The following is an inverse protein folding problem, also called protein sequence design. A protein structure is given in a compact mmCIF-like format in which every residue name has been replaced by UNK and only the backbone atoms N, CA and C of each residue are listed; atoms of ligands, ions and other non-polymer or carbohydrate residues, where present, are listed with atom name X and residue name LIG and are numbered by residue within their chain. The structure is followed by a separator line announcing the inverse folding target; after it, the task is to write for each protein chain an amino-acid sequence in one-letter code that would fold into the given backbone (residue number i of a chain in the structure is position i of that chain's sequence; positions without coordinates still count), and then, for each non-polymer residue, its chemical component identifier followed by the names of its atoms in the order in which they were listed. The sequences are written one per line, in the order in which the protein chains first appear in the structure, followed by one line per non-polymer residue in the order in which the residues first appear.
data_IF_906631076088
#
_entry.id   IF_906631076088
#
_cell.length_a   1.000
_cell.length_b   1.000
_cell.length_c   1.000
_cell.angle_alpha   90.00
_cell.angle_beta   90.00
_cell.angle_gamma   90.00
#
_symmetry.space_group_name_H-M   'P 1'
#
loop_
_entity.id
_entity.type
_entity.pdbx_description
1 polymer ?
#
# COMPACT_ATOMS: atom_id res chain seq x y z
N UNK A 1 33.36 -0.82 -14.17
CA UNK A 1 32.11 -0.07 -13.95
C UNK A 1 32.39 -0.94 -12.57
N UNK A 2 32.15 0.02 -11.23
CA UNK A 2 32.00 -0.62 -9.68
C UNK A 2 31.12 -1.26 -9.51
N UNK A 3 30.66 -1.97 -8.53
CA UNK A 3 29.62 -2.68 -8.57
C UNK A 3 28.87 -1.75 -7.14
N UNK A 4 27.77 -1.14 -6.93
CA UNK A 4 26.91 -0.69 -6.28
C UNK A 4 27.48 -1.02 -4.47
N UNK A 5 27.47 -0.04 -4.01
CA UNK A 5 27.38 -1.05 -2.50
C UNK A 5 25.81 -1.30 -1.94
N UNK A 6 25.67 -2.40 -0.59
CA UNK A 6 24.77 -2.72 -0.32
C UNK A 6 24.41 -2.24 0.19
N UNK A 7 24.37 -0.90 1.03
CA UNK A 7 23.92 0.36 1.46
C UNK A 7 22.26 0.95 0.21
N UNK A 8 22.72 1.26 -0.77
CA UNK A 8 22.27 1.48 -1.71
C UNK A 8 20.79 0.95 -2.07
N UNK A 9 20.66 -0.49 -2.33
CA UNK A 9 19.73 -1.45 -2.52
C UNK A 9 19.11 -1.99 -1.20
N UNK A 10 19.44 -1.65 0.06
CA UNK A 10 18.91 -1.64 1.12
C UNK A 10 17.86 -0.45 1.67
N UNK A 11 18.53 0.98 0.99
CA UNK A 11 18.34 2.08 1.69
C UNK A 11 18.64 2.04 3.35
N UNK A 12 18.32 4.06 3.46
CA UNK A 12 18.21 3.85 4.92
C UNK A 12 16.79 3.14 5.22
N UNK A 13 16.55 2.29 5.97
CA UNK A 13 15.24 1.84 6.42
C UNK A 13 14.14 2.39 6.49
N UNK A 14 12.87 3.38 5.34
CA UNK A 14 12.53 3.88 5.67
C UNK A 14 12.15 5.19 6.58
N UNK A 15 12.62 6.10 6.20
CA UNK A 15 12.46 7.41 6.52
C UNK A 15 10.99 7.84 6.73
N UNK A 16 10.33 6.74 6.59
CA UNK A 16 8.51 7.50 6.62
C UNK A 16 8.18 7.09 7.82
N UNK A 17 9.08 6.36 8.63
CA UNK A 17 8.54 6.38 10.55
C UNK A 17 8.80 7.87 11.21
N UNK A 18 9.17 9.12 10.59
CA UNK A 18 9.37 9.79 10.90
C UNK A 18 7.81 10.97 11.27
N UNK A 19 6.59 10.15 11.23
CA UNK A 19 4.86 10.32 11.45
C UNK A 19 5.12 9.88 12.79
N UNK A 20 5.57 11.10 13.99
CA UNK A 20 5.37 10.43 15.54
C UNK A 20 4.22 9.54 15.29
N UNK A 21 4.63 8.66 16.27
CA UNK A 21 4.23 7.01 16.56
C UNK A 21 3.02 7.66 17.41
N UNK A 22 1.70 7.25 16.67
CA UNK A 22 0.27 7.50 17.37
C UNK A 22 0.41 7.28 19.15
N UNK A 23 0.40 8.18 19.78
CA UNK A 23 0.46 7.99 21.05
C UNK A 23 -1.21 7.62 21.65
N UNK A 24 -1.31 6.93 22.50
CA UNK A 24 -2.75 6.16 23.68
C UNK A 24 -3.43 7.70 23.90
N UNK A 25 -2.50 8.47 23.94
CA UNK A 25 -2.80 10.32 24.08
C UNK A 25 -3.63 10.81 23.21
N UNK A 26 -3.54 10.90 22.03
CA UNK A 26 -3.74 10.60 20.48
C UNK A 26 -5.21 10.11 20.67
N UNK A 27 -5.42 8.78 20.75
CA UNK A 27 -6.22 7.95 20.53
C UNK A 27 -7.63 8.22 21.51
N UNK A 28 -7.21 8.75 22.96
CA UNK A 28 -7.52 9.20 23.89
C UNK A 28 -8.57 10.63 23.54
N UNK A 29 -7.99 11.49 22.48
CA UNK A 29 -8.94 13.05 22.49
C UNK A 29 -9.89 12.35 22.57
N UNK A 30 -10.84 13.91 23.14
CA UNK A 30 -12.04 14.08 22.75
C UNK A 30 -12.63 14.26 21.74
N UNK A 31 -12.18 15.05 20.25
CA UNK A 31 -12.20 15.39 19.32
C UNK A 31 -10.80 15.02 18.38
N UNK A 32 -11.90 14.21 17.63
CA UNK A 32 -10.82 13.87 16.13
C UNK A 32 -11.59 14.26 15.07
N UNK A 33 -9.90 14.96 14.16
CA UNK A 33 -10.54 15.80 12.77
C UNK A 33 -9.57 14.75 12.05
N UNK A 34 -10.26 14.42 10.73
CA UNK A 34 -9.44 14.38 9.74
C UNK A 34 -9.61 15.48 8.43
N UNK A 35 -8.48 15.47 7.83
CA UNK A 35 -8.81 16.64 7.07
C UNK A 35 -8.04 16.00 5.41
N UNK A 36 -8.63 16.02 4.28
CA UNK A 36 -8.59 15.27 3.17
C UNK A 36 -8.45 16.28 2.04
N UNK A 37 -7.55 16.99 1.65
CA UNK A 37 -7.56 17.88 0.33
C UNK A 37 -7.93 16.30 -0.99
N UNK A 38 -8.09 17.34 -1.75
CA UNK A 38 -7.98 16.75 -3.32
C UNK A 38 -8.06 17.85 -4.33
N UNK A 39 -7.78 17.34 -5.95
CA UNK A 39 -7.82 18.17 -6.73
C UNK A 39 -8.54 17.49 -7.77
N UNK A 40 -9.02 18.34 -8.79
CA UNK A 40 -9.50 17.10 -10.16
C UNK A 40 -9.56 18.33 -11.10
N UNK A 41 -9.02 17.79 -12.72
CA UNK A 41 -8.44 18.69 -14.06
C UNK A 41 -9.79 19.78 -14.17
N UNK A 42 -10.02 20.88 -14.21
CA UNK A 42 -11.02 21.42 -14.79
C UNK A 42 -10.05 23.07 -15.69
N UNK A 43 -10.37 22.71 -17.08
CA UNK A 43 -9.26 23.79 -17.96
C UNK A 43 -9.93 25.22 -18.05
N UNK A 44 -11.05 25.10 -17.66
CA UNK A 44 -10.99 27.17 -17.22
C UNK A 44 -10.48 27.54 -16.42
N UNK A 45 -10.31 26.66 -15.07
CA UNK A 45 -10.00 27.33 -14.10
C UNK A 45 -8.17 27.41 -14.11
N UNK A 46 -8.05 29.16 -13.21
CA UNK A 46 -6.56 29.42 -13.77
C UNK A 46 -5.18 28.28 -13.66
N UNK A 47 -5.39 27.29 -12.63
CA UNK A 47 -4.23 26.41 -12.67
C UNK A 47 -4.77 25.39 -13.30
N UNK A 48 -5.38 25.21 -14.10
CA UNK A 48 -6.08 23.80 -14.83
C UNK A 48 -6.85 22.76 -13.53
N UNK A 49 -6.74 23.11 -12.78
CA UNK A 49 -7.90 22.46 -11.74
C UNK A 49 -8.61 23.46 -10.56
N UNK A 50 -9.81 22.45 -9.87
CA UNK A 50 -10.18 22.84 -9.28
C UNK A 50 -9.91 22.08 -7.89
N UNK A 51 -9.88 23.18 -6.62
CA UNK A 51 -9.21 21.66 -5.32
C UNK A 51 -10.38 22.03 -4.93
N UNK A 52 -10.20 20.93 -3.69
CA UNK A 52 -10.99 21.02 -2.64
C UNK A 52 -11.11 20.08 -1.86
N UNK A 53 -11.28 20.20 -0.33
CA UNK A 53 -11.60 20.13 0.41
C UNK A 53 -12.12 19.12 1.72
N UNK A 54 -12.23 18.39 2.38
CA UNK A 54 -13.27 17.94 3.00
C UNK A 54 -12.12 18.23 4.58
N UNK A 55 -13.27 18.39 5.74
CA UNK A 55 -12.96 17.97 7.18
C UNK A 55 -14.17 17.46 7.78
N UNK A 56 -13.73 16.04 8.75
CA UNK A 56 -14.44 15.30 9.51
C UNK A 56 -14.10 15.30 10.61
N UNK A 57 -15.26 15.84 11.45
CA UNK A 57 -15.32 15.75 13.25
C UNK A 57 -16.26 15.08 13.83
N UNK A 58 -15.02 14.23 14.29
CA UNK A 58 -15.45 13.22 15.23
C UNK A 58 -15.52 13.64 16.69
N UNK A 59 -16.62 14.11 17.61
CA UNK A 59 -16.72 14.03 19.30
C UNK A 59 -17.37 12.35 19.72
N UNK A 60 -17.49 12.68 20.96
CA UNK A 60 -18.03 11.90 21.68
C UNK A 60 -20.08 11.91 21.82
N UNK A 61 -20.05 13.38 20.78
CA UNK A 61 -21.39 14.23 21.05
C UNK A 61 -22.25 14.18 19.74
N UNK A 62 -21.13 14.67 18.89
CA UNK A 62 -21.35 15.50 17.19
C UNK A 62 -20.72 14.71 16.41
N UNK A 63 -21.29 14.44 15.49
CA UNK A 63 -20.24 13.86 13.89
C UNK A 63 -20.68 14.34 12.50
N UNK A 64 -19.83 15.33 12.12
CA UNK A 64 -20.22 16.25 10.80
C UNK A 64 -19.07 16.11 9.85
N UNK A 65 -19.73 16.67 8.86
CA UNK A 65 -18.32 16.87 7.73
C UNK A 65 -18.77 17.67 7.05
N UNK A 66 -17.18 18.47 6.62
CA UNK A 66 -17.59 19.89 6.27
C UNK A 66 -16.80 19.43 5.20
N UNK A 67 -17.69 20.42 3.84
CA UNK A 67 -16.84 19.98 2.79
C UNK A 67 -17.11 21.69 1.61
N UNK A 68 -15.73 21.64 0.65
CA UNK A 68 -15.95 23.03 0.01
C UNK A 68 -14.94 22.53 -1.40
N UNK A 69 -15.01 23.78 -2.32
CA UNK A 69 -13.76 23.70 -3.60
C UNK A 69 -13.75 25.00 -3.66
N UNK A 70 -12.58 25.27 -4.57
CA UNK A 70 -11.97 26.75 -4.69
C UNK A 70 -11.42 26.48 -5.88
N UNK A 71 -11.60 27.45 -6.99
CA UNK A 71 -10.74 27.42 -8.35
C UNK A 71 -9.65 28.60 -8.14
N UNK A 72 -9.71 29.03 -6.91
CA UNK A 72 -8.14 30.28 -6.67
C UNK A 72 -8.17 30.18 -5.28
N UNK A 73 -6.79 31.29 -4.61
CA UNK A 73 -6.08 31.13 -3.62
C UNK A 73 -6.07 29.82 -3.33
N UNK A 74 -4.94 29.96 -1.92
CA UNK A 74 -4.22 28.76 -1.61
C UNK A 74 -5.24 27.46 -0.71
N UNK A 75 -5.51 26.51 -1.34
CA UNK A 75 -6.37 25.44 -0.42
C UNK A 75 -5.67 25.34 0.63
N UNK A 76 -4.88 25.25 0.76
CA UNK A 76 -3.88 25.28 2.60
C UNK A 76 -4.59 25.68 3.33
N UNK A 77 -4.36 27.20 3.11
CA UNK A 77 -4.93 28.25 3.52
C UNK A 77 -6.09 28.43 3.93
N UNK A 78 -7.26 28.34 2.90
CA UNK A 78 -8.96 27.69 2.84
C UNK A 78 -8.89 26.79 3.78
N UNK A 79 -8.16 25.52 3.92
CA UNK A 79 -8.57 24.18 4.42
C UNK A 79 -8.21 24.76 6.01
N UNK A 80 -7.20 25.13 6.73
CA UNK A 80 -6.89 25.57 8.03
C UNK A 80 -7.64 26.71 8.62
N UNK A 81 -8.39 27.43 7.70
CA UNK A 81 -9.43 28.85 8.54
C UNK A 81 -10.63 28.10 8.14
N UNK A 82 -11.01 27.16 7.27
CA UNK A 82 -12.30 26.43 7.95
C UNK A 82 -12.07 25.19 8.78
N UNK A 83 -10.74 24.24 9.07
CA UNK A 83 -10.65 24.00 10.23
C UNK A 83 -10.66 24.13 11.88
N UNK A 84 -10.41 25.93 11.89
CA UNK A 84 -10.62 26.41 12.81
C UNK A 84 -12.04 26.64 13.03
N UNK A 85 -13.05 27.42 12.02
CA UNK A 85 -13.78 27.24 11.91
C UNK A 85 -14.63 25.51 12.36
N UNK A 86 -14.58 24.73 12.17
CA UNK A 86 -15.08 23.56 12.76
C UNK A 86 -14.96 23.28 13.52
N UNK A 87 -13.72 23.90 14.44
CA UNK A 87 -13.52 23.17 15.57
C UNK A 87 -13.91 24.74 16.73
N UNK A 88 -14.80 25.71 15.97
CA UNK A 88 -15.26 27.03 16.84
C UNK A 88 -16.46 26.08 18.23
N UNK A 89 -16.23 26.22 18.94
CA UNK A 89 -16.86 26.16 20.28
C UNK A 89 -17.14 24.32 20.61
N UNK A 90 -15.66 23.87 19.86
CA UNK A 90 -15.82 22.17 20.77
C UNK A 90 -14.42 22.42 21.66
N UNK A 91 -14.86 22.45 22.96
CA UNK A 91 -13.60 21.92 23.97
C UNK A 91 -12.96 20.95 23.99
N UNK A 92 -11.60 21.02 24.60
CA UNK A 92 -10.90 19.68 24.38
C UNK A 92 -9.89 19.46 23.65
N UNK A 93 -8.90 18.54 23.83
CA UNK A 93 -7.63 18.25 22.95
C UNK A 93 -8.44 17.44 21.52
N UNK A 94 -7.72 18.25 20.49
CA UNK A 94 -8.28 17.63 19.37
C UNK A 94 -6.76 16.70 18.95
N UNK A 95 -7.10 16.01 17.90
CA UNK A 95 -6.04 15.27 17.44
C UNK A 95 -6.67 15.41 15.91
N UNK A 96 -5.91 15.94 14.71
CA UNK A 96 -5.69 15.96 13.49
C UNK A 96 -5.03 15.38 12.68
N UNK A 97 -5.96 14.46 11.94
CA UNK A 97 -4.91 13.35 10.66
C UNK A 97 -4.97 14.03 9.10
N UNK A 98 -4.20 14.27 8.85
CA UNK A 98 -3.88 14.49 7.07
C UNK A 98 -3.50 13.60 6.46
N UNK A 99 -3.93 13.52 5.11
CA UNK A 99 -3.07 13.18 3.83
C UNK A 99 -1.81 13.12 3.90
N UNK A 100 -1.23 10.97 3.44
CA UNK A 100 0.25 11.34 3.61
C UNK A 100 1.28 12.26 2.62
N UNK A 101 0.78 12.39 1.33
CA UNK A 101 1.24 13.57 0.80
C UNK A 101 0.64 15.17 1.05
N UNK A 102 0.21 15.58 2.28
CA UNK A 102 0.47 16.61 2.59
C UNK A 102 0.54 17.34 3.84
N UNK A 103 1.96 17.76 3.17
CA UNK A 103 3.13 17.91 4.17
C UNK A 103 3.21 19.74 4.41
N UNK A 104 2.30 20.28 3.22
CA UNK A 104 2.50 21.84 3.97
C UNK A 104 1.16 22.13 4.72
N UNK A 105 -0.19 21.57 4.41
CA UNK A 105 -1.44 21.53 5.68
C UNK A 105 -0.81 21.00 6.75
N UNK A 106 -0.07 19.85 6.93
CA UNK A 106 0.30 19.03 8.20
C UNK A 106 1.82 20.51 9.14
N UNK A 107 2.03 21.19 8.36
CA UNK A 107 2.88 22.29 8.63
C UNK A 107 2.11 23.13 9.00
N UNK A 108 1.54 23.81 8.22
CA UNK A 108 0.57 24.88 8.62
C UNK A 108 -0.68 24.57 9.93
N UNK A 109 -1.07 23.62 10.21
CA UNK A 109 -2.18 23.04 11.30
C UNK A 109 -1.06 22.74 12.84
N UNK A 110 -0.18 22.78 12.75
CA UNK A 110 1.22 22.39 13.65
C UNK A 110 1.67 23.56 13.95
N UNK A 111 1.76 24.89 13.00
CA UNK A 111 2.51 26.02 13.30
C UNK A 111 1.18 26.86 14.47
N UNK A 112 -0.49 25.89 13.83
CA UNK A 112 -1.37 26.71 14.66
C UNK A 112 -1.52 25.88 16.19
N UNK A 113 -0.51 25.23 16.61
CA UNK A 113 -0.50 24.57 17.67
C UNK A 113 -1.67 23.51 17.85
N UNK A 114 -1.98 22.65 16.75
CA UNK A 114 -2.62 21.37 16.81
C UNK A 114 -1.83 20.30 16.87
N UNK A 115 -2.44 19.15 17.50
CA UNK A 115 -1.19 17.70 17.45
C UNK A 115 -2.14 17.68 16.13
N UNK A 116 -0.79 17.21 15.20
CA UNK A 116 -1.17 16.61 13.96
C UNK A 116 -0.29 15.56 13.63
N UNK A 117 -1.04 13.99 13.18
CA UNK A 117 -0.23 12.99 12.43
C UNK A 117 -0.38 12.65 10.74
N UNK A 118 0.22 12.33 10.43
CA UNK A 118 0.46 12.04 8.83
C UNK A 118 -0.75 10.67 8.00
N UNK A 119 -1.26 10.71 7.36
CA UNK A 119 -1.83 9.29 7.24
C UNK A 119 -2.86 9.40 7.47
N UNK A 120 -4.10 8.49 7.06
CA UNK A 120 -5.33 8.39 7.88
C UNK A 120 -4.97 6.91 8.60
N UNK A 121 -5.05 7.43 9.78
CA UNK A 121 -5.01 6.67 10.92
C UNK A 121 -6.23 5.62 11.28
N UNK A 122 -6.03 4.38 11.51
CA UNK A 122 -7.36 3.95 11.68
C UNK A 122 -7.80 4.04 13.08
N UNK A 123 -7.30 4.80 14.09
CA UNK A 123 -7.44 4.52 15.35
C UNK A 123 -8.06 6.06 15.31
N UNK A 124 -7.97 6.78 14.30
CA UNK A 124 -8.53 8.49 14.44
C UNK A 124 -10.04 8.23 13.71
N UNK A 125 -10.80 8.08 14.41
CA UNK A 125 -12.42 8.12 14.39
C UNK A 125 -13.31 8.99 13.35
N UNK A 126 -12.56 9.98 12.93
CA UNK A 126 -12.70 10.75 11.31
C UNK A 126 -11.96 10.07 10.55
N UNK A 127 -10.94 9.45 10.15
CA UNK A 127 -10.71 8.98 9.25
C UNK A 127 -11.10 8.75 7.85
N UNK A 128 -12.31 7.28 8.17
CA UNK A 128 -13.02 6.99 7.28
C UNK A 128 -13.90 7.97 6.73
N UNK A 129 -14.63 8.62 7.52
CA UNK A 129 -15.51 9.65 6.94
C UNK A 129 -15.09 10.49 6.24
N UNK A 130 -13.51 11.26 6.44
CA UNK A 130 -13.25 12.23 5.20
C UNK A 130 -12.58 11.43 4.46
N UNK A 131 -12.13 10.40 4.33
CA UNK A 131 -11.66 9.64 3.13
C UNK A 131 -12.82 9.15 2.30
N UNK A 132 -14.16 8.90 2.58
CA UNK A 132 -15.21 8.20 1.68
C UNK A 132 -15.75 9.31 1.18
N UNK A 133 -16.09 10.81 2.17
CA UNK A 133 -16.15 11.66 1.43
C UNK A 133 -15.64 12.47 0.32
N UNK A 134 -14.04 12.56 0.45
CA UNK A 134 -13.15 13.00 -0.28
C UNK A 134 -13.58 11.99 -1.59
N UNK A 135 -13.17 11.21 -1.65
CA UNK A 135 -13.72 9.87 -3.09
C UNK A 135 -14.86 10.24 -3.45
N UNK A 136 -16.06 10.47 -2.66
CA UNK A 136 -17.40 10.98 -3.46
C UNK A 136 -17.07 12.06 -4.09
N UNK A 137 -16.43 13.63 -3.44
CA UNK A 137 -16.51 14.65 -3.49
C UNK A 137 -15.51 15.00 -5.34
N UNK A 138 -14.56 13.89 -4.68
CA UNK A 138 -13.64 14.04 -6.26
C UNK A 138 -13.74 13.48 -7.49
N UNK A 139 -14.65 12.36 -6.87
CA UNK A 139 -15.45 11.45 -8.45
C UNK A 139 -16.95 12.33 -9.12
N UNK A 140 -17.82 13.11 -8.11
CA UNK A 140 -18.64 14.14 -8.63
C UNK A 140 -18.23 15.72 -9.18
N UNK A 141 -16.99 15.60 -8.97
CA UNK A 141 -16.51 17.31 -9.67
C UNK A 141 -15.84 16.36 -10.99
N UNK A 142 -15.18 15.72 -10.38
CA UNK A 142 -14.96 14.91 -12.22
C UNK A 142 -15.63 14.55 -13.24
N UNK A 143 -17.33 13.65 -12.80
CA UNK A 143 -18.22 13.70 -13.46
C UNK A 143 -18.49 15.16 -14.14
N UNK A 144 -18.75 15.80 -13.22
CA UNK A 144 -19.03 17.10 -13.58
C UNK A 144 -18.00 18.06 -14.94
N UNK A 145 -16.90 17.63 -14.46
CA UNK A 145 -15.58 18.24 -15.53
C UNK A 145 -16.10 17.61 -16.97
N UNK A 146 -15.99 16.38 -16.78
CA UNK A 146 -16.25 15.36 -18.11
C UNK A 146 -18.06 16.32 -18.79
N UNK A 147 -18.99 16.10 -17.98
CA UNK A 147 -19.89 16.78 -18.54
C UNK A 147 -19.94 18.12 -19.28
N UNK A 148 -19.59 18.72 -18.61
CA UNK A 148 -19.09 20.58 -19.16
C UNK A 148 -18.34 20.56 -20.18
N UNK A 149 -17.70 19.58 -20.79
CA UNK A 149 -16.08 19.83 -21.74
C UNK A 149 -14.93 20.47 -20.96
N UNK A 150 -14.95 20.50 -19.68
CA UNK A 150 -13.74 21.14 -18.63
C UNK A 150 -12.85 20.01 -18.29
N UNK A 151 -13.11 18.68 -18.95
CA UNK A 151 -11.94 18.00 -18.49
C UNK A 151 -12.28 16.61 -20.15
N UNK A 152 -11.44 15.98 -20.43
CA UNK A 152 -11.62 14.92 -21.80
C UNK A 152 -12.36 14.11 -21.31
N UNK A 153 -13.28 13.40 -21.99
CA UNK A 153 -13.88 12.59 -21.70
C UNK A 153 -13.29 10.85 -21.32
N UNK A 154 -11.85 10.93 -22.01
CA UNK A 154 -10.94 9.86 -21.22
C UNK A 154 -10.00 10.58 -20.37
N UNK A 155 -9.67 9.97 -19.52
CA UNK A 155 -8.76 10.89 -18.60
C UNK A 155 -7.27 10.29 -19.90
N UNK A 156 -6.81 11.27 -20.42
CA UNK A 156 -5.54 11.00 -20.61
C UNK A 156 -4.62 10.77 -19.54
N UNK A 157 -3.79 9.66 -19.75
CA UNK A 157 -3.13 9.36 -18.18
C UNK A 157 -1.80 10.42 -18.62
N UNK A 158 -1.36 11.14 -17.88
CA UNK A 158 -0.32 12.60 -17.95
C UNK A 158 0.80 11.12 -18.21
N UNK A 159 1.33 10.95 -18.66
CA UNK A 159 2.49 10.06 -18.53
C UNK A 159 3.68 10.40 -17.58
N UNK A 160 3.58 10.56 -16.33
CA UNK A 160 4.21 9.92 -15.30
C UNK A 160 5.56 9.77 -16.25
N UNK A 161 6.62 10.87 -16.30
CA UNK A 161 7.82 10.12 -17.05
C UNK A 161 8.67 9.06 -15.89
N UNK A 162 8.46 7.97 -16.05
CA UNK A 162 9.11 6.63 -15.23
C UNK A 162 10.61 6.87 -15.56
N UNK A 163 11.06 6.58 -14.39
CA UNK A 163 12.40 6.36 -14.01
C UNK A 163 13.07 5.45 -14.83
N UNK A 164 14.45 5.27 -15.73
CA UNK A 164 14.69 4.19 -16.09
C UNK A 164 14.89 2.62 -15.66
N UNK A 165 14.08 2.16 -16.18
CA UNK A 165 14.20 0.27 -15.84
C UNK A 165 15.58 -0.08 -16.15
N UNK A 166 16.45 -0.05 -15.66
CA UNK A 166 18.20 -1.06 -16.26
C UNK A 166 17.43 -1.84 -16.26
N UNK A 167 17.28 -3.16 -15.90
CA UNK A 167 16.95 -4.63 -15.73
C UNK A 167 16.13 -4.80 -15.08
N UNK A 168 15.07 -6.02 -15.25
CA UNK A 168 14.15 -6.85 -13.70
C UNK A 168 14.81 -8.30 -13.23
N UNK A 169 15.24 -7.80 -12.34
CA UNK A 169 15.62 -8.67 -11.44
C UNK A 169 14.58 -10.26 -10.96
N UNK A 170 14.99 -11.34 -11.34
CA UNK A 170 14.72 -12.04 -10.79
C UNK A 170 14.92 -13.70 -10.68
N UNK A 171 15.66 -13.80 -9.49
CA UNK A 171 15.84 -14.85 -8.75
C UNK A 171 15.20 -15.95 -7.93
N UNK A 172 15.60 -17.19 -8.10
CA UNK A 172 14.82 -17.91 -7.32
C UNK A 172 15.95 -19.26 -6.51
N UNK A 173 15.66 -19.69 -5.21
CA UNK A 173 16.10 -20.94 -4.75
C UNK A 173 15.10 -21.95 -4.76
N UNK A 174 14.71 -23.20 -5.35
CA UNK A 174 14.15 -24.23 -4.88
C UNK A 174 14.91 -25.54 -4.23
N UNK A 175 14.57 -26.14 -3.21
CA UNK A 175 15.19 -27.65 -2.90
C UNK A 175 14.16 -28.14 -2.46
N UNK A 176 14.67 -29.89 -2.34
CA UNK A 176 13.89 -30.47 -1.81
C UNK A 176 13.09 -30.39 -0.37
N UNK A 177 11.91 -30.76 0.20
CA UNK A 177 12.18 -30.72 1.49
C UNK A 177 11.59 -32.65 2.38
N UNK A 178 12.44 -32.19 3.85
CA UNK A 178 11.94 -33.86 4.56
C UNK A 178 10.71 -34.35 4.33
N UNK A 179 11.00 -35.11 4.19
CA UNK A 179 9.11 -35.90 3.99
C UNK A 179 8.21 -35.65 5.29
N UNK A 180 7.21 -35.48 5.09
CA UNK A 180 5.79 -34.74 6.07
C UNK A 180 6.92 -33.67 7.10
N UNK A 181 7.77 -32.45 6.70
CA UNK A 181 7.81 -31.40 7.33
C UNK A 181 7.20 -30.46 6.86
N UNK A 182 6.18 -29.46 7.85
CA UNK A 182 5.98 -28.50 7.79
C UNK A 182 6.13 -27.69 7.02
N UNK A 183 5.81 -27.28 5.51
CA UNK A 183 6.89 -25.87 4.75
C UNK A 183 6.34 -24.94 5.19
N UNK A 184 6.99 -23.35 6.03
CA UNK A 184 6.65 -22.53 6.43
C UNK A 184 7.35 -21.47 5.36
N UNK A 185 6.42 -20.35 5.15
CA UNK A 185 6.79 -19.66 4.09
C UNK A 185 5.94 -18.21 4.47
N UNK A 186 7.26 -17.03 4.47
CA UNK A 186 6.42 -15.62 4.28
C UNK A 186 6.41 -14.75 2.87
N UNK A 187 5.87 -14.18 2.83
CA UNK A 187 5.59 -13.69 1.56
C UNK A 187 5.30 -11.91 1.25
N UNK A 188 5.96 -11.10 1.16
CA UNK A 188 6.14 -9.66 1.04
C UNK A 188 5.81 -9.12 -0.13
N UNK A 189 5.36 -7.63 -0.27
CA UNK A 189 5.99 -7.47 -1.89
C UNK A 189 5.86 -5.77 -1.86
N UNK A 190 6.80 -5.02 -2.96
CA UNK A 190 7.58 -3.55 -2.89
C UNK A 190 6.68 -3.18 -4.08
N UNK A 191 6.67 -1.80 -3.83
CA UNK A 191 6.06 -1.33 -4.77
C UNK A 191 6.56 0.31 -5.03
N UNK A 192 6.82 0.85 -6.20
CA UNK A 192 6.83 2.35 -6.38
C UNK A 192 5.69 3.36 -6.57
N UNK A 193 4.58 2.13 -6.85
CA UNK A 193 3.13 3.00 -6.97
C UNK A 193 3.05 3.07 -8.57
N UNK A 194 4.17 3.42 -9.32
CA UNK A 194 4.06 4.08 -10.81
C UNK A 194 3.89 3.39 -11.93
N UNK A 195 5.03 2.28 -11.63
CA UNK A 195 5.44 1.41 -13.01
C UNK A 195 6.66 0.07 -12.66
N UNK A 196 6.55 -0.05 -11.51
CA UNK A 196 7.10 -1.06 -11.44
C UNK A 196 7.37 -1.67 -9.78
N UNK A 197 7.01 -2.71 -9.69
CA UNK A 197 6.88 -3.91 -8.87
C UNK A 197 7.63 -5.07 -8.35
N UNK A 198 7.89 -5.51 -7.15
CA UNK A 198 8.71 -6.56 -6.90
C UNK A 198 8.06 -7.55 -5.69
N UNK A 199 7.90 -8.97 -6.01
CA UNK A 199 7.01 -9.74 -4.76
C UNK A 199 8.01 -10.66 -4.96
N UNK A 200 8.15 -11.07 -3.39
CA UNK A 200 8.68 -12.13 -2.90
C UNK A 200 7.90 -13.24 -2.07
N UNK A 201 8.24 -14.07 -2.00
CA UNK A 201 8.36 -15.24 -0.76
C UNK A 201 9.68 -16.02 0.07
N UNK A 202 9.40 -16.26 0.71
CA UNK A 202 10.77 -17.07 1.52
C UNK A 202 10.94 -18.00 2.51
N UNK A 203 10.90 -19.82 2.12
CA UNK A 203 10.40 -20.37 2.88
C UNK A 203 12.00 -20.73 3.95
N UNK A 204 11.11 -21.73 5.04
CA UNK A 204 12.20 -21.73 6.26
C UNK A 204 13.30 -22.53 5.78
N UNK A 205 13.50 -23.21 5.01
CA UNK A 205 15.28 -23.71 4.77
C UNK A 205 15.60 -22.80 3.69
N UNK A 206 14.98 -21.61 3.54
CA UNK A 206 16.51 -20.39 2.91
C UNK A 206 15.75 -20.45 1.36
N UNK A 207 14.73 -21.44 0.54
CA UNK A 207 14.42 -21.38 -0.49
C UNK A 207 13.54 -19.58 -0.67
N UNK A 208 13.54 -19.44 -1.85
CA UNK A 208 12.85 -17.95 -1.75
C UNK A 208 12.76 -18.07 -3.42
N UNK A 209 11.54 -16.68 -3.83
CA UNK A 209 11.68 -16.25 -5.00
C UNK A 209 11.28 -15.15 -5.18
N UNK A 210 12.29 -14.07 -5.78
CA UNK A 210 12.31 -12.39 -6.15
C UNK A 210 12.00 -12.51 -7.61
N UNK A 211 10.87 -11.87 -7.65
CA UNK A 211 10.02 -11.73 -9.38
C UNK A 211 9.77 -10.44 -9.10
N UNK A 212 10.68 -9.40 -10.13
CA UNK A 212 10.45 -7.94 -10.44
C UNK A 212 9.59 -7.41 -11.88
N UNK A 213 9.00 -6.72 -12.02
CA UNK A 213 7.79 -6.65 -13.39
C UNK A 213 8.07 -4.95 -12.94
N UNK A 214 7.69 -4.39 -14.66
CA UNK A 214 6.86 -3.25 -14.95
C UNK A 214 5.56 -3.74 -14.75
N UNK A 215 4.95 -2.85 -13.76
CA UNK A 215 3.22 -2.99 -13.24
C UNK A 215 2.99 -1.71 -12.44
N UNK A 216 1.46 -1.85 -13.14
CA UNK A 216 0.96 -0.15 -12.43
C UNK A 216 0.33 -1.17 -11.28
N UNK A 217 -0.16 -2.34 -10.77
CA UNK A 217 -0.69 -3.10 -9.81
C UNK A 217 -0.28 -2.45 -8.66
N UNK A 218 -1.36 -1.88 -7.46
CA UNK A 218 -1.14 -2.00 -5.99
C UNK A 218 -0.70 -2.56 -5.50
N UNK A 219 0.79 -2.55 -4.54
CA UNK A 219 0.61 -3.12 -3.55
C UNK A 219 -0.24 -4.46 -3.13
N UNK A 220 -1.04 -3.60 -2.27
CA UNK A 220 -2.32 -4.85 -2.20
C UNK A 220 -2.35 -6.39 -3.42
N UNK A 221 -2.03 -5.83 -4.53
CA UNK A 221 -2.41 -6.99 -5.92
C UNK A 221 -1.25 -7.95 -5.81
N UNK A 222 0.40 -7.31 -5.58
CA UNK A 222 1.61 -7.69 -5.54
C UNK A 222 1.63 -8.39 -4.47
N UNK A 223 1.05 -7.99 -3.07
CA UNK A 223 1.04 -9.05 -1.87
C UNK A 223 0.07 -10.44 -2.64
N UNK A 224 -0.84 -10.42 -3.15
CA UNK A 224 -1.83 -11.56 -3.22
C UNK A 224 -1.22 -12.16 -4.63
N UNK A 225 -0.49 -11.74 -5.26
CA UNK A 225 0.40 -12.65 -6.17
C UNK A 225 2.05 -12.74 -5.86
N UNK A 226 2.33 -12.30 -4.51
CA UNK A 226 3.42 -13.14 -3.69
C UNK A 226 2.77 -14.29 -2.94
N UNK A 227 1.88 -14.41 -2.71
CA UNK A 227 0.88 -15.22 -2.51
C UNK A 227 0.95 -16.62 -3.23
N UNK A 228 0.26 -16.14 -4.49
CA UNK A 228 0.09 -16.63 -5.59
C UNK A 228 1.84 -17.37 -6.00
N UNK A 229 2.43 -17.15 -5.60
CA UNK A 229 4.20 -17.48 -5.86
C UNK A 229 4.51 -18.39 -4.75
N UNK A 230 3.57 -18.62 -3.55
CA UNK A 230 4.27 -19.48 -2.54
C UNK A 230 3.50 -20.37 -3.10
N UNK A 231 2.11 -20.25 -3.53
CA UNK A 231 1.89 -21.69 -3.76
C UNK A 231 1.81 -22.51 -4.72
N UNK A 232 2.19 -21.83 -5.65
CA UNK A 232 3.35 -22.56 -6.70
C UNK A 232 3.97 -23.37 -6.49
N UNK A 233 5.29 -22.47 -5.81
CA UNK A 233 6.04 -23.40 -4.95
C UNK A 233 5.85 -24.64 -4.09
N UNK A 234 4.57 -24.44 -3.36
CA UNK A 234 4.52 -25.57 -2.57
C UNK A 234 4.47 -26.56 -3.48
N UNK A 235 3.11 -26.92 -4.93
CA UNK A 235 3.30 -27.51 -5.72
C UNK A 235 4.31 -28.31 -6.18
N UNK A 236 5.51 -27.14 -6.55
CA UNK A 236 6.58 -27.80 -7.47
C UNK A 236 7.60 -28.25 -6.61
N UNK A 237 7.50 -28.16 -4.81
CA UNK A 237 8.49 -29.35 -3.97
C UNK A 237 7.55 -30.08 -3.79
N UNK A 238 6.52 -30.52 -4.12
CA UNK A 238 5.50 -31.42 -3.88
C UNK A 238 5.06 -31.62 -1.94
N UNK A 239 5.29 -30.56 -1.58
CA UNK A 239 4.65 -30.38 0.05
C UNK A 239 3.63 -31.12 0.23
N UNK A 240 3.36 -31.54 1.37
CA UNK A 240 2.25 -31.92 2.19
C UNK A 240 1.03 -30.93 3.09
N UNK A 241 2.06 -30.22 3.82
CA UNK A 241 1.21 -29.37 4.76
C UNK A 241 2.49 -28.34 4.92
N UNK A 242 1.93 -26.82 4.95
CA UNK A 242 2.20 -25.31 4.77
C UNK A 242 1.86 -24.52 5.43
N UNK A 243 2.66 -23.50 5.73
CA UNK A 243 1.74 -22.66 6.51
C UNK A 243 2.52 -20.99 6.05
N UNK A 244 1.79 -20.29 5.07
CA UNK A 244 2.11 -19.04 5.00
C UNK A 244 1.84 -17.86 5.46
N UNK A 245 2.34 -17.22 5.53
CA UNK A 245 2.72 -16.14 6.46
C UNK A 245 2.82 -14.56 5.92
N UNK A 246 1.71 -13.84 6.02
CA UNK A 246 1.73 -12.34 5.04
C UNK A 246 1.33 -11.49 6.46
N UNK A 247 1.77 -10.06 6.44
CA UNK A 247 1.36 -8.61 6.99
C UNK A 247 0.22 -7.74 6.28
N UNK A 248 -0.36 -8.24 4.97
CA UNK A 248 -1.56 -7.58 4.17
C UNK A 248 -2.57 -8.13 4.30
N UNK A 249 -3.20 -7.28 5.39
CA UNK A 249 -4.56 -7.33 5.82
C UNK A 249 -5.69 -7.03 4.10
N UNK A 250 -5.12 -7.00 3.56
CA UNK A 250 -5.89 -6.59 1.76
C UNK A 250 -5.99 -8.00 1.12
N UNK A 251 -4.53 -8.43 1.47
CA UNK A 251 -4.32 -9.63 0.31
C UNK A 251 -5.20 -11.17 1.29
N UNK A 252 -5.00 -11.16 2.57
CA UNK A 252 -5.80 -11.87 3.64
C UNK A 252 -7.32 -11.61 2.94
N UNK A 253 -8.06 -10.75 3.02
CA UNK A 253 -9.31 -10.14 3.16
C UNK A 253 -9.53 -10.87 1.29
N UNK A 254 -8.61 -10.58 0.56
CA UNK A 254 -8.82 -11.02 -0.93
C UNK A 254 -8.87 -12.88 -0.94
N UNK A 255 -7.96 -13.81 -0.20
CA UNK A 255 -8.06 -15.13 0.01
C UNK A 255 -9.62 -15.24 0.60
N UNK A 256 -9.80 -14.52 1.77
CA UNK A 256 -10.65 -15.29 2.52
C UNK A 256 -12.07 -14.73 2.17
N UNK A 257 -12.30 -14.01 1.12
CA UNK A 257 -13.10 -14.25 -0.06
C UNK A 257 -13.22 -14.86 -1.20
N UNK A 258 -12.33 -15.13 -1.65
CA UNK A 258 -11.88 -15.92 -3.11
C UNK A 258 -11.96 -17.63 -2.18
N UNK A 259 -11.51 -18.05 -1.50
CA UNK A 259 -11.31 -19.25 -0.66
C UNK A 259 -12.58 -19.76 0.20
N UNK A 260 -13.33 -18.53 1.13
CA UNK A 260 -14.06 -19.57 2.14
C UNK A 260 -15.51 -18.87 1.49
N UNK A 261 -15.91 -18.03 0.47
CA UNK A 261 -17.14 -17.57 0.44
C UNK A 261 -17.42 -17.34 -0.99
N UNK A 262 -18.72 -18.83 -0.48
CA UNK A 262 -19.29 -19.02 -2.32
C UNK A 262 -20.15 -18.05 -2.76
N UNK A 263 -19.98 -17.60 -4.04
CA UNK A 263 -20.67 -16.72 -4.80
C UNK A 263 -20.15 -14.89 -4.70
N UNK A 264 -18.65 -15.00 -3.79
CA UNK A 264 -18.39 -13.53 -3.58
C UNK A 264 -18.23 -12.52 -4.49
N UNK A 265 -18.21 -11.63 -4.75
CA UNK A 265 -17.96 -10.34 -5.70
C UNK A 265 -16.57 -10.43 -6.04
N UNK A 266 -15.28 -11.03 -4.85
CA UNK A 266 -14.19 -11.35 -5.23
C UNK A 266 -13.99 -13.09 -5.87
N UNK A 267 -14.79 -13.40 -6.46
CA UNK A 267 -14.93 -14.58 -7.37
C UNK A 267 -15.36 -14.30 -8.57
N UNK A 268 -16.22 -13.50 -8.80
CA UNK A 268 -16.39 -12.95 -10.20
C UNK A 268 -15.66 -12.22 -11.05
N UNK A 269 -15.85 -12.95 -12.42
CA UNK A 269 -14.40 -12.51 -13.66
C UNK A 269 -15.08 -10.93 -13.48
N UNK A 270 -14.03 -10.14 -14.41
CA UNK A 270 -14.38 -9.24 -14.75
C UNK A 270 -14.27 -7.35 -14.47
N UNK A 271 -14.58 -7.81 -13.15
CA UNK A 271 -14.38 -6.29 -11.74
C UNK A 271 -13.23 -6.30 -11.12
N UNK A 272 -12.62 -4.83 -10.75
CA UNK A 272 -11.83 -4.64 -9.66
C UNK A 272 -11.92 -5.08 -8.20
N UNK A 273 -11.67 -5.77 -7.36
CA UNK A 273 -12.38 -5.81 -6.21
C UNK A 273 -11.12 -5.12 -4.91
N UNK A 274 -11.95 -4.42 -4.46
CA UNK A 274 -11.03 -3.61 -3.24
C UNK A 274 -9.81 -3.07 -3.84
N UNK A 275 -9.15 -2.64 -5.34
CA UNK A 275 -8.56 -2.90 -5.28
C UNK A 275 -7.41 -3.93 -6.44
N UNK A 276 -7.81 -5.17 -5.98
CA UNK A 276 -7.17 -5.84 -7.00
C UNK A 276 -8.13 -6.31 -8.15
N UNK A 277 -6.98 -6.69 -9.25
CA UNK A 277 -7.48 -6.66 -10.69
C UNK A 277 -7.90 -7.88 -10.65
N UNK A 278 -8.90 -8.69 -11.64
CA UNK A 278 -9.71 -10.04 -11.58
C UNK A 278 -9.00 -10.81 -12.29
N UNK A 279 -7.79 -10.36 -12.80
CA UNK A 279 -6.48 -11.34 -13.23
C UNK A 279 -5.77 -11.60 -12.23
N UNK A 280 -5.11 -11.04 -11.22
CA UNK A 280 -4.54 -11.81 -9.87
C UNK A 280 -5.17 -12.42 -9.10
N UNK A 281 -7.09 -12.02 -8.87
CA UNK A 281 -7.78 -13.10 -8.14
C UNK A 281 -7.75 -14.12 -8.82
N UNK A 282 -7.66 -14.50 -10.30
CA UNK A 282 -8.11 -15.59 -10.99
C UNK A 282 -6.74 -16.57 -11.17
N UNK A 283 -5.45 -15.89 -11.47
CA UNK A 283 -4.10 -16.43 -10.97
C UNK A 283 -4.18 -17.12 -9.72
N UNK A 284 -4.58 -16.62 -8.51
CA UNK A 284 -4.60 -16.58 -6.83
C UNK A 284 -5.18 -17.71 -6.88
N UNK A 285 -7.00 -17.57 -7.60
CA UNK A 285 -7.68 -18.95 -7.41
C UNK A 285 -7.69 -20.25 -8.16
N UNK A 286 -6.37 -19.83 -9.71
CA UNK A 286 -6.16 -21.24 -10.37
C UNK A 286 -4.68 -21.94 -9.26
N UNK A 287 -4.19 -21.13 -8.77
CA UNK A 287 -2.76 -22.12 -8.23
C UNK A 287 -3.63 -22.47 -6.52
N UNK A 288 -4.67 -21.76 -6.21
CA UNK A 288 -5.49 -22.64 -4.88
C UNK A 288 -5.96 -24.17 -5.57
N UNK A 289 -6.66 -23.73 -6.01
CA UNK A 289 -7.45 -25.20 -6.75
C UNK A 289 -6.40 -25.86 -7.15
N UNK A 290 -5.31 -25.46 -7.86
CA UNK A 290 -3.79 -26.54 -8.41
C UNK A 290 -3.37 -27.25 -6.71
N UNK A 291 -3.38 -26.76 -6.01
CA UNK A 291 -2.40 -27.44 -4.69
C UNK A 291 -3.62 -28.29 -4.01
N UNK A 292 -5.13 -27.84 -3.94
CA UNK A 292 -6.20 -28.13 -3.12
C UNK A 292 -6.10 -30.02 -3.45
N UNK A 293 -5.68 -30.60 -2.29
CA UNK A 293 -5.78 -31.83 -1.89
C UNK A 293 -4.34 -32.54 -2.77
N UNK A 294 -3.54 -31.72 -2.55
CA UNK A 294 -2.41 -32.15 -2.75
C UNK A 294 -1.58 -31.47 -1.04
N UNK A 295 -1.68 -30.21 -0.97
CA UNK A 295 -1.30 -29.96 0.38
C UNK A 295 -2.81 -29.52 1.39
N UNK A 296 -2.36 -29.59 2.82
CA UNK A 296 -3.01 -29.14 3.39
C UNK A 296 -2.05 -27.24 3.65
N UNK A 297 -2.86 -26.22 3.60
CA UNK A 297 -2.16 -25.17 3.42
C UNK A 297 -3.24 -24.14 4.66
N UNK A 298 -2.17 -23.90 5.54
CA UNK A 298 -2.68 -22.57 6.58
C UNK A 298 -2.24 -21.52 5.96
N UNK A 299 -2.94 -20.62 5.42
CA UNK A 299 -2.62 -18.87 5.21
C UNK A 299 -3.26 -17.78 6.60
N UNK A 300 -2.21 -17.40 7.40
CA UNK A 300 -2.16 -16.79 8.67
C UNK A 300 -1.42 -14.86 8.51
N UNK A 301 -2.17 -14.50 9.10
CA UNK A 301 -1.61 -13.18 9.65
C UNK A 301 -0.60 -12.98 10.16
N UNK A 302 0.47 -12.18 10.03
CA UNK A 302 1.25 -11.88 10.76
C UNK A 302 1.63 -10.07 11.09
N UNK A 303 2.13 -9.62 12.23
CA UNK A 303 2.76 -8.58 12.46
C UNK A 303 3.60 -7.98 11.78
N UNK A 304 3.48 -7.39 10.97
CA UNK A 304 4.42 -6.55 10.11
C UNK A 304 5.45 -6.46 10.87
N UNK A 305 7.27 -6.75 10.53
CA UNK A 305 7.91 -6.49 11.69
C UNK A 305 8.28 -6.82 13.38
N UNK A 306 6.99 -7.98 13.57
CA UNK A 306 7.19 -8.08 15.12
C UNK A 306 8.16 -8.98 15.49
N UNK A 307 9.28 -9.12 14.50
CA UNK A 307 10.30 -9.69 14.84
C UNK A 307 10.82 -11.40 14.16
N UNK A 308 9.27 -11.63 13.13
CA UNK A 308 10.03 -12.80 12.58
C UNK A 308 10.61 -12.70 11.37
N UNK A 309 12.21 -13.40 11.71
CA UNK A 309 12.86 -13.62 10.58
C UNK A 309 12.93 -14.01 9.20
N UNK A 310 11.55 -14.71 9.08
CA UNK A 310 10.97 -14.76 7.41
C UNK A 310 10.38 -13.94 6.68
N UNK A 311 9.41 -13.03 7.68
CA UNK A 311 8.95 -12.53 6.68
C UNK A 311 9.77 -10.85 6.87
N UNK A 312 10.84 -10.69 7.80
CA UNK A 312 11.54 -9.62 7.18
C UNK A 312 12.35 -10.14 6.36
N UNK A 313 13.29 -10.98 6.30
CA UNK A 313 13.79 -11.47 4.89
C UNK A 313 12.89 -11.64 3.50
N UNK A 314 11.43 -11.55 3.54
CA UNK A 314 11.20 -11.28 2.38
C UNK A 314 10.98 -10.06 1.85
N UNK A 315 10.53 -8.94 3.14
CA UNK A 315 10.36 -7.75 2.93
C UNK A 315 11.67 -6.82 2.23
N UNK A 316 12.86 -7.76 3.09
CA UNK A 316 13.82 -7.14 2.51
C UNK A 316 14.57 -7.13 0.73
N UNK A 317 14.17 -8.37 0.64
CA UNK A 317 14.58 -9.04 -0.67
C UNK A 317 13.39 -8.33 -1.42
N UNK A 318 12.49 -8.46 -1.06
CA UNK A 318 11.46 -7.21 -2.20
C UNK A 318 11.85 -6.14 -2.12
N UNK A 319 12.12 -5.09 -1.35
CA UNK A 319 12.78 -4.06 -1.60
C UNK A 319 13.65 -4.17 -1.90
N UNK A 320 14.96 -4.73 -1.64
CA UNK A 320 16.49 -4.73 -2.65
C UNK A 320 16.35 -5.17 -4.44
N UNK A 321 15.03 -5.93 -4.36
CA UNK A 321 14.79 -6.24 -5.80
C UNK A 321 14.52 -5.06 -6.29
N UNK A 322 13.13 -3.93 -5.94
CA UNK A 322 12.33 -3.45 -6.32
C UNK A 322 13.90 -2.24 -6.59
N UNK A 323 14.61 -1.72 -5.96
CA UNK A 323 15.72 -0.99 -5.72
C UNK A 323 16.55 -1.02 -7.11
N UNK A 324 17.27 -2.20 -7.19
CA UNK A 324 18.04 -2.42 -8.39
C UNK A 324 17.80 -2.29 -9.67
N UNK A 325 16.69 -2.61 -9.86
CA UNK A 325 15.94 -1.99 -10.92
C UNK A 325 16.26 -0.53 -11.80
N UNK A 326 16.72 0.14 -10.71
CA UNK A 326 16.81 1.70 -10.87
C UNK A 326 18.51 1.81 -11.35
N UNK A 327 19.52 0.64 -10.90
CA UNK A 327 20.84 0.45 -11.58
C UNK A 327 20.89 -0.60 -13.03
N UNK A 328 22.00 -0.23 -13.27
CA UNK A 328 22.79 -1.48 -14.30
C UNK A 328 23.01 -2.83 -13.62
N UNK A 329 22.56 -3.49 -14.39
CA UNK A 329 22.51 -5.18 -13.96
C UNK A 329 24.00 -4.97 -13.86
N UNK A 330 25.18 -5.32 -14.59
CA UNK A 330 26.61 -5.43 -14.11
C UNK A 330 26.65 -4.84 -13.02
N UNK A 331 26.35 -3.45 -12.13
CA UNK A 331 26.80 -2.77 -11.01
C UNK A 331 25.74 -3.71 -10.06
N UNK A 332 24.87 -3.72 -10.19
CA UNK A 332 23.55 -4.42 -8.84
C UNK A 332 23.52 -5.71 -8.69
N UNK A 333 23.93 -6.07 -9.56
CA UNK A 333 23.38 -8.05 -9.93
C UNK A 333 23.73 -9.02 -8.58
N UNK A 334 25.31 -8.15 -8.57
CA UNK A 334 25.98 -9.09 -7.08
C UNK A 334 25.74 -8.80 -6.11
N UNK A 335 25.52 -7.49 -5.59
CA UNK A 335 25.14 -6.67 -4.63
C UNK A 335 24.43 -7.33 -3.99
N UNK A 336 22.84 -7.40 -5.25
CA UNK A 336 21.59 -8.11 -5.16
C UNK A 336 21.79 -9.33 -4.28
N UNK A 337 22.49 -10.19 -5.05
CA UNK A 337 22.53 -11.67 -4.68
C UNK A 337 23.32 -11.59 -3.48
N UNK A 338 24.24 -11.03 -2.80
CA UNK A 338 25.16 -11.42 -1.46
C UNK A 338 23.82 -10.49 -0.57
N UNK A 339 23.31 -9.36 -0.89
CA UNK A 339 22.06 -8.77 -0.02
C UNK A 339 20.66 -9.81 0.49
N UNK A 340 20.36 -10.86 -0.66
CA UNK A 340 19.78 -11.52 -0.16
C UNK A 340 20.20 -12.78 0.30
N UNK A 341 21.53 -13.23 0.37
CA UNK A 341 22.30 -14.35 0.86
C UNK A 341 22.18 -13.81 2.23
N UNK A 342 22.34 -12.52 3.03
CA UNK A 342 22.57 -11.59 4.15
C UNK A 342 20.99 -11.79 4.55
N UNK A 343 20.70 -11.90 4.32
CA UNK A 343 18.35 -11.50 4.32
C UNK A 343 18.61 -13.06 4.52
N UNK A 344 19.05 -13.94 4.34
CA UNK A 344 18.55 -15.62 4.31
C UNK A 344 19.34 -15.90 5.71
N UNK A 345 20.42 -15.04 5.48
CA UNK A 345 21.18 -16.03 7.10
C UNK A 345 21.00 -15.69 8.11
N UNK A 346 19.85 -15.01 8.50
CA UNK A 346 19.18 -14.64 9.63
C UNK A 346 17.75 -15.18 10.08
N UNK A 347 17.62 -16.07 8.72
CA UNK A 347 16.32 -17.37 9.25
C UNK A 347 17.01 -18.49 10.04
#
# INVERSE_FOLDING_TARGET
MEPIELSELTGTQSRTYGTRKITSDMVSAPIHVAVALWDERWDSAPNGTIEGWVIAVNTKQTRFVRRGQTKKGDIVDIAVREVKRALKGLDGRVWIVTGRRQNALRAALTADGFTVTGSFAGENRASKSASSVRRKQAGLTARKARKMGEAPKKKQAAQVETPKAYWWPNFSRASSWAEGEVVRIATDASSDTVFKGSMCFVAGNGDYRLRTRETKASTDELELEALTLALKYLLKVGARKAVIESDSVAALEAVEQIVHKRGSKASRPGRTWRGVSSGARSRFQQAWGDIQGQCEVDIRRVLGHAGDPLNRAADQIAYMGLRAIAHPMKQSRETLREGIQKALSAL
#
